data_IF_158631463484
#
_entry.id   IF_158631463484
#
_cell.length_a   1.000
_cell.length_b   1.000
_cell.length_c   1.000
_cell.angle_alpha   90.00
_cell.angle_beta   90.00
_cell.angle_gamma   90.00
#
_symmetry.space_group_name_H-M   'P 1'
#
loop_
_entity.id
_entity.type
_entity.pdbx_description
1 polymer ?
#
# COMPACT_ATOMS: atom_id res chain seq x y z
N UNK A 1 -10.14 19.29 6.08
CA UNK A 1 -9.85 19.05 4.46
C UNK A 1 -8.98 17.60 4.97
N UNK A 2 -9.17 16.26 4.09
CA UNK A 2 -8.29 15.07 4.24
C UNK A 2 -7.33 15.17 3.42
N UNK A 3 -5.67 15.28 3.78
CA UNK A 3 -5.15 14.37 3.04
C UNK A 3 -4.85 13.42 2.41
N UNK A 4 -5.20 13.63 1.29
CA UNK A 4 -5.02 12.16 0.28
C UNK A 4 -3.89 11.89 0.57
N UNK A 5 -3.95 10.11 0.70
CA UNK A 5 -2.14 9.52 0.94
C UNK A 5 -1.45 9.74 -0.45
N UNK A 6 -1.47 10.77 -1.07
CA UNK A 6 -0.34 10.96 -2.14
C UNK A 6 0.46 10.10 -2.77
N UNK A 7 -0.04 8.35 -2.70
CA UNK A 7 0.07 7.59 -3.75
C UNK A 7 -0.19 7.21 -5.07
N UNK A 8 0.74 7.62 -5.90
CA UNK A 8 0.17 7.64 -7.22
C UNK A 8 0.96 6.49 -7.82
N UNK A 9 0.37 5.71 -8.03
CA UNK A 9 0.91 4.37 -9.34
C UNK A 9 0.58 4.85 -10.71
N UNK A 10 0.40 5.30 -11.07
CA UNK A 10 0.49 5.92 -12.55
C UNK A 10 1.51 5.44 -13.29
N UNK A 11 1.50 5.39 -14.29
CA UNK A 11 2.61 4.36 -15.00
C UNK A 11 3.95 5.43 -15.62
N UNK A 12 3.26 7.16 -15.84
CA UNK A 12 4.44 7.65 -15.96
C UNK A 12 4.99 8.48 -15.03
N UNK A 13 4.75 8.27 -13.71
CA UNK A 13 5.23 8.36 -12.50
C UNK A 13 6.80 7.48 -12.38
N UNK A 14 7.53 8.46 -12.18
CA UNK A 14 9.20 7.89 -11.65
C UNK A 14 9.50 7.96 -10.64
N UNK A 15 8.85 8.71 -9.76
CA UNK A 15 9.17 9.11 -8.65
C UNK A 15 8.92 7.50 -7.27
N UNK A 16 10.28 7.33 -6.92
CA UNK A 16 9.87 6.03 -6.32
C UNK A 16 9.28 6.66 -4.62
N UNK A 17 9.28 8.20 -3.99
CA UNK A 17 8.55 8.15 -2.81
C UNK A 17 7.01 8.66 -3.24
N UNK A 18 6.50 9.08 -4.39
CA UNK A 18 5.30 9.39 -5.03
C UNK A 18 4.70 8.19 -5.16
N UNK A 19 5.64 6.88 -5.15
CA UNK A 19 5.21 5.87 -6.08
C UNK A 19 5.01 4.57 -4.76
N UNK A 20 5.32 5.55 -3.06
CA UNK A 20 4.85 4.87 -2.03
C UNK A 20 5.95 3.86 -1.65
N UNK A 21 7.46 4.49 -1.94
CA UNK A 21 8.32 3.06 -1.78
C UNK A 21 8.67 4.43 -0.59
N UNK A 22 8.91 2.89 0.53
CA UNK A 22 9.63 3.79 2.04
C UNK A 22 8.70 4.75 2.18
N UNK A 23 7.30 5.34 2.22
CA UNK A 23 6.89 6.73 1.98
C UNK A 23 5.91 6.58 3.52
N UNK A 24 6.37 7.04 4.92
CA UNK A 24 5.04 6.70 5.72
C UNK A 24 4.26 7.63 5.64
N UNK A 25 2.60 6.87 5.89
CA UNK A 25 1.61 7.02 5.22
C UNK A 25 1.21 8.65 5.75
N UNK A 26 0.77 9.49 5.14
CA UNK A 26 0.35 10.91 5.27
C UNK A 26 -1.46 10.82 6.21
N UNK A 27 -2.01 9.60 6.05
CA UNK A 27 -3.33 9.80 6.18
C UNK A 27 -3.94 8.45 6.27
N UNK A 28 -3.18 7.02 6.58
CA UNK A 28 -3.66 6.23 6.33
C UNK A 28 -4.31 5.56 8.09
N UNK A 29 -3.72 6.16 8.96
CA UNK A 29 -4.21 6.74 10.51
C UNK A 29 -3.87 5.04 11.00
N UNK A 30 -5.42 4.75 11.47
CA UNK A 30 -5.43 3.19 11.86
C UNK A 30 -5.84 2.10 10.96
N UNK A 31 -6.07 2.85 10.08
CA UNK A 31 -6.10 2.37 8.25
C UNK A 31 -5.01 1.46 7.64
N UNK A 32 -3.35 1.86 8.53
CA UNK A 32 -2.69 1.17 8.61
C UNK A 32 -1.79 -0.01 8.83
N UNK A 33 -2.91 -0.43 9.91
CA UNK A 33 -2.57 -2.10 10.00
C UNK A 33 -1.74 -1.95 11.33
N UNK A 34 -1.36 -0.94 11.34
CA UNK A 34 0.29 -0.67 12.24
C UNK A 34 1.52 -0.67 11.75
N UNK A 35 1.21 -0.87 10.59
CA UNK A 35 2.13 -0.84 9.38
C UNK A 35 2.89 0.41 9.15
N UNK A 36 4.05 0.76 8.65
CA UNK A 36 5.08 1.96 9.09
C UNK A 36 5.22 2.66 7.31
N UNK A 37 4.74 1.70 6.20
CA UNK A 37 4.62 2.24 5.05
C UNK A 37 4.40 1.92 3.87
N UNK A 38 3.95 3.02 3.27
CA UNK A 38 3.04 2.38 1.97
C UNK A 38 3.48 1.34 1.15
N UNK A 39 4.48 1.51 0.96
CA UNK A 39 5.41 -0.06 -0.27
C UNK A 39 6.34 -0.63 0.78
N UNK A 40 7.20 -1.43 1.55
CA UNK A 40 8.29 -1.46 1.65
C UNK A 40 8.66 -2.65 0.60
N UNK A 41 9.68 -2.30 -0.34
CA UNK A 41 10.44 -3.37 -1.26
C UNK A 41 10.80 -4.69 -1.02
N UNK A 42 10.62 -5.58 -1.67
CA UNK A 42 10.57 -7.07 -1.41
C UNK A 42 10.03 -7.41 -0.22
N UNK A 43 9.16 -6.78 0.83
CA UNK A 43 8.41 -7.41 1.87
C UNK A 43 7.05 -6.88 1.63
N UNK A 44 6.14 -7.35 0.78
CA UNK A 44 4.87 -7.06 0.40
C UNK A 44 3.92 -7.01 1.76
N UNK A 45 4.26 -8.32 2.93
CA UNK A 45 3.17 -8.51 4.10
C UNK A 45 3.72 -7.02 5.30
N UNK A 46 4.97 -6.19 4.82
CA UNK A 46 5.20 -5.11 5.40
C UNK A 46 4.68 -4.12 5.02
N UNK A 47 3.68 -3.75 3.77
CA UNK A 47 3.64 -2.95 2.59
C UNK A 47 1.99 -2.69 3.20
N UNK A 48 1.73 -1.40 3.82
CA UNK A 48 0.26 -0.84 3.86
C UNK A 48 -1.22 -0.78 2.76
N UNK A 49 0.07 -1.18 1.29
CA UNK A 49 -1.27 -1.35 0.62
C UNK A 49 -1.77 -2.25 0.02
N UNK A 50 -0.53 -3.66 0.13
CA UNK A 50 -1.30 -4.91 0.28
C UNK A 50 -2.54 -5.51 1.31
N UNK A 51 -2.09 -4.73 2.94
CA UNK A 51 -2.70 -4.94 3.61
C UNK A 51 -4.39 -4.57 3.98
N UNK A 52 -4.27 -3.21 2.92
CA UNK A 52 -5.54 -3.01 2.74
C UNK A 52 -6.68 -3.30 1.53
N UNK A 53 -5.60 -4.12 0.76
CA UNK A 53 -6.21 -4.60 -0.63
C UNK A 53 -6.76 -5.89 0.22
N UNK A 54 -6.46 -6.81 1.70
CA UNK A 54 -6.52 -7.87 1.95
C UNK A 54 -7.30 -7.77 3.18
N UNK A 55 -7.77 -6.74 3.52
CA UNK A 55 -8.35 -6.35 5.14
C UNK A 55 -9.57 -6.60 4.79
N UNK A 56 -11.11 -6.51 4.98
CA UNK A 56 -12.32 -6.55 5.48
C UNK A 56 -13.10 -5.18 6.51
N UNK A 57 -11.78 -4.99 7.36
CA UNK A 57 -11.77 -4.12 8.39
C UNK A 57 -12.23 -2.51 7.91
N UNK A 58 -13.89 -2.26 8.86
CA UNK A 58 -14.13 -0.67 8.18
C UNK A 58 -12.92 0.30 8.49
N UNK A 59 -12.88 1.28 7.96
CA UNK A 59 -11.71 1.83 7.54
C UNK A 59 -10.34 1.99 7.59
N UNK A 60 -9.48 0.42 7.44
CA UNK A 60 -8.60 -0.17 6.72
C UNK A 60 -9.03 -0.42 5.14
N UNK A 61 -9.91 -1.26 4.77
CA UNK A 61 -10.02 -1.76 3.69
C UNK A 61 -10.43 -0.60 2.57
N UNK A 62 -9.68 -1.37 1.03
CA UNK A 62 -9.81 -0.35 0.02
C UNK A 62 -9.79 -1.44 -1.61
N UNK A 63 -11.08 -0.47 -1.76
CA UNK A 63 -11.41 0.22 -2.38
C UNK A 63 -12.57 0.73 -1.58
N UNK A 64 -12.63 1.88 -0.75
CA UNK A 64 -13.61 2.17 0.07
C UNK A 64 -15.08 1.68 -0.33
N UNK A 65 -14.96 1.78 -2.05
CA UNK A 65 -16.69 1.87 -2.55
C UNK A 65 -16.25 0.26 -3.29
N UNK A 66 -17.48 -0.58 -3.37
CA UNK A 66 -17.53 -1.92 -4.15
C UNK A 66 -17.06 -2.64 -3.34
N UNK A 67 -17.91 -3.28 -2.22
CA UNK A 67 -17.49 -5.19 -2.85
C UNK A 67 -16.88 -5.40 -1.23
N UNK A 68 -17.41 -6.14 -0.22
CA UNK A 68 -17.19 -6.79 0.77
C UNK A 68 -16.34 -8.10 0.64
N UNK A 69 -15.70 -7.99 -0.44
CA UNK A 69 -14.94 -9.46 -1.08
C UNK A 69 -13.54 -9.00 -1.47
N UNK A 70 -12.43 -9.57 -0.68
CA UNK A 70 -11.06 -9.66 -1.54
C UNK A 70 -10.76 -10.24 -2.82
N UNK A 71 -10.26 -9.86 -3.81
CA UNK A 71 -9.78 -9.78 -4.97
C UNK A 71 -8.22 -10.91 -5.04
N UNK A 72 -8.47 -12.21 -4.89
CA UNK A 72 -6.99 -12.82 -4.50
C UNK A 72 -6.28 -12.69 -5.49
N UNK A 73 -6.79 -12.63 -6.60
CA UNK A 73 -5.75 -12.19 -8.15
C UNK A 73 -5.07 -11.21 -8.15
N UNK A 74 -6.09 -10.09 -7.40
CA UNK A 74 -6.05 -8.50 -7.98
C UNK A 74 -4.75 -8.34 -6.46
N UNK A 75 -4.97 -9.23 -5.20
CA UNK A 75 -3.42 -9.06 -4.44
C UNK A 75 -2.51 -9.93 -4.47
N UNK A 76 -3.04 -10.76 -5.21
CA UNK A 76 -1.99 -11.64 -5.60
C UNK A 76 -0.60 -10.83 -6.39
N UNK A 77 -1.37 -10.37 -7.40
CA UNK A 77 -0.56 -9.67 -8.39
C UNK A 77 0.17 -8.01 -7.70
N UNK A 78 -0.23 -7.53 -7.12
CA UNK A 78 -0.12 -6.31 -6.54
C UNK A 78 1.47 -7.19 -5.29
N UNK A 79 1.00 -8.26 -4.30
CA UNK A 79 2.12 -8.81 -4.08
C UNK A 79 3.45 -8.93 -4.44
N UNK A 80 3.42 -9.92 -5.33
CA UNK A 80 4.46 -10.69 -6.72
C UNK A 80 5.42 -8.89 -7.31
N UNK A 81 4.59 -8.12 -7.44
CA UNK A 81 5.06 -6.55 -8.00
C UNK A 81 5.99 -6.13 -6.67
N UNK A 82 5.52 -6.32 -5.58
CA UNK A 82 6.71 -5.60 -4.69
C UNK A 82 7.33 -6.60 -4.07
N UNK A 83 7.25 -8.27 -4.26
CA UNK A 83 8.33 -8.88 -4.28
C UNK A 83 9.52 -8.60 -4.72
N UNK A 84 8.82 -8.65 -6.36
CA UNK A 84 10.34 -8.29 -7.12
C UNK A 84 10.87 -7.58 -7.24
N UNK A 85 10.85 -6.56 -6.52
CA UNK A 85 11.55 -5.02 -6.18
C UNK A 85 12.63 -5.41 -5.46
N UNK A 86 13.67 -4.21 -6.16
CA UNK A 86 15.42 -4.22 -5.79
C UNK A 86 14.92 -4.22 -4.10
N UNK A 87 15.44 -4.91 -3.17
CA UNK A 87 15.40 -4.65 -1.58
C UNK A 87 15.98 -3.72 -1.32
N UNK A 88 15.28 -2.48 -0.63
CA UNK A 88 16.23 -1.32 -0.10
C UNK A 88 15.92 -1.14 1.51
N UNK A 89 16.58 -0.77 2.80
CA UNK A 89 16.35 -0.06 3.99
C UNK A 89 15.38 0.87 4.33
N UNK A 90 14.13 0.75 4.78
CA UNK A 90 13.46 1.83 4.84
C UNK A 90 13.69 2.01 6.22
N UNK A 91 14.24 3.16 6.52
CA UNK A 91 14.97 3.58 8.04
C UNK A 91 13.57 4.94 7.97
N UNK A 92 13.31 5.08 9.22
CA UNK A 92 12.64 6.01 9.68
C UNK A 92 13.02 6.92 10.11
#
# INVERSE_FOLDING_TARGET
EGETSQLYLNHDNTNAFLFGVCKAPSSAGKGSGGLNYDIVPAKPDESILVFRLETTELGAMMPDLGRSLVDPVGVALVRKWIEEMEPVTCNR
#
